data_IF_811368723476
#
_entry.id   IF_811368723476
#
_cell.length_a   1.000
_cell.length_b   1.000
_cell.length_c   1.000
_cell.angle_alpha   90.00
_cell.angle_beta   90.00
_cell.angle_gamma   90.00
#
_symmetry.space_group_name_H-M   'P 1'
#
loop_
_entity.id
_entity.type
_entity.pdbx_description
1 polymer ?
#
# COMPACT_ATOMS: atom_id res chain seq x y z
N UNK A 1 -16.58 7.63 6.87
CA UNK A 1 -15.12 7.73 7.24
C UNK A 1 -14.53 9.33 6.40
N UNK A 2 -15.23 9.85 6.57
CA UNK A 2 -14.64 11.35 5.21
C UNK A 2 -14.79 12.62 5.61
N UNK A 3 -14.08 12.49 6.74
CA UNK A 3 -14.25 13.84 7.09
C UNK A 3 -12.59 14.19 8.14
N UNK A 4 -11.31 13.69 7.97
CA UNK A 4 -10.15 13.67 8.65
C UNK A 4 -8.72 13.72 7.38
N UNK A 5 -9.14 13.37 6.10
CA UNK A 5 -7.67 13.54 5.46
C UNK A 5 -8.02 14.59 4.95
N UNK A 6 -7.19 15.97 4.92
CA UNK A 6 -5.82 17.01 4.30
C UNK A 6 -5.19 16.16 3.10
N UNK A 7 -5.37 16.95 1.65
CA UNK A 7 -4.69 16.02 0.89
C UNK A 7 -5.03 14.89 -0.35
N UNK A 8 -4.17 14.22 -1.17
CA UNK A 8 -4.38 13.08 -1.87
C UNK A 8 -4.04 11.56 -1.42
N UNK A 9 -3.74 11.27 -0.36
CA UNK A 9 -2.70 10.01 0.30
C UNK A 9 -2.92 8.98 -0.31
N UNK A 10 -1.77 8.41 -0.90
CA UNK A 10 -1.42 7.38 -1.54
C UNK A 10 -1.49 6.12 -1.01
N UNK A 11 -2.38 5.04 -1.12
CA UNK A 11 -2.31 3.97 0.06
C UNK A 11 -2.02 2.44 -0.51
N UNK A 12 -0.98 1.98 0.49
CA UNK A 12 -0.54 0.54 -0.02
C UNK A 12 -1.64 -0.33 0.70
N UNK A 13 -2.02 -1.18 -0.51
CA UNK A 13 -3.04 -2.17 -0.35
C UNK A 13 -2.26 -3.67 -1.14
N UNK A 14 -2.80 -5.03 -0.81
CA UNK A 14 -2.47 -5.77 -1.59
C UNK A 14 -3.68 -6.09 -2.88
N UNK A 15 -2.75 -6.53 -4.22
CA UNK A 15 -3.71 -6.65 -5.26
C UNK A 15 -3.66 -7.92 -6.05
N UNK A 16 -4.68 -8.38 -5.70
CA UNK A 16 -4.84 -9.81 -6.54
C UNK A 16 -5.04 -9.58 -8.07
N UNK A 17 -4.14 -11.24 -8.55
CA UNK A 17 -3.87 -11.25 -10.06
C UNK A 17 -5.63 -11.48 -10.67
N UNK A 18 -6.79 -11.34 -10.54
CA UNK A 18 -8.04 -11.30 -11.02
C UNK A 18 -8.64 -9.80 -11.27
N UNK A 19 -9.49 -9.63 -12.43
CA UNK A 19 -9.79 -8.39 -12.35
C UNK A 19 -10.89 -8.29 -11.95
N UNK A 20 -11.33 -9.31 -10.81
CA UNK A 20 -12.99 -8.86 -10.20
C UNK A 20 -12.12 -8.72 -8.42
N UNK A 21 -12.39 -7.63 -8.10
CA UNK A 21 -12.56 -6.71 -6.66
C UNK A 21 -10.87 -6.39 -6.36
N UNK A 22 -10.15 -6.18 -7.62
CA UNK A 22 -9.02 -4.93 -6.88
C UNK A 22 -10.31 -3.49 -6.84
N UNK A 23 -10.23 -3.24 -5.58
CA UNK A 23 -10.53 -1.69 -5.45
C UNK A 23 -11.96 -1.73 -4.08
N UNK A 24 -11.85 -2.35 -3.19
CA UNK A 24 -13.00 -2.34 -2.18
C UNK A 24 -12.51 -1.18 -1.25
N UNK A 25 -11.18 -0.49 -1.02
CA UNK A 25 -10.51 0.96 -0.01
C UNK A 25 -10.81 2.11 -1.17
N UNK A 26 -10.46 1.93 -2.36
CA UNK A 26 -10.78 3.11 -3.35
C UNK A 26 -11.85 3.52 -3.86
N UNK A 27 -12.72 2.32 -4.05
CA UNK A 27 -14.12 2.32 -4.32
C UNK A 27 -15.34 2.69 -3.47
N UNK A 28 -14.84 2.90 -2.52
CA UNK A 28 -15.57 3.22 -1.00
C UNK A 28 -14.61 4.51 -0.17
N UNK A 29 -14.04 5.03 -0.69
CA UNK A 29 -13.10 5.88 0.23
C UNK A 29 -12.28 7.14 -0.88
N UNK A 30 -12.70 6.90 -1.96
CA UNK A 30 -12.06 8.00 -3.09
C UNK A 30 -10.57 8.46 -3.01
N UNK A 31 -9.71 7.33 -1.99
CA UNK A 31 -7.82 7.27 -2.28
C UNK A 31 -7.56 6.94 -3.21
N UNK A 32 -6.48 7.27 -3.49
CA UNK A 32 -5.51 6.71 -4.46
C UNK A 32 -5.00 5.87 -3.72
N UNK A 33 -4.28 4.65 -4.82
CA UNK A 33 -3.57 3.92 -4.36
C UNK A 33 -2.63 3.69 -5.56
N UNK A 34 -1.36 2.72 -4.93
CA UNK A 34 -0.25 3.04 -6.03
C UNK A 34 -0.55 2.10 -6.95
N UNK A 35 -1.43 1.48 -7.37
CA UNK A 35 -2.07 1.07 -8.42
C UNK A 35 -3.24 1.50 -9.22
N UNK A 36 -3.84 2.85 -8.48
CA UNK A 36 -5.29 3.97 -8.65
C UNK A 36 -4.33 4.87 -9.76
N UNK A 37 -3.12 5.20 -8.60
CA UNK A 37 -2.41 6.83 -9.05
C UNK A 37 -1.84 6.24 -10.74
N UNK A 38 -1.47 7.58 -11.43
CA UNK A 38 -2.55 7.67 -12.39
C UNK A 38 -3.32 6.69 -13.75
N UNK A 39 -3.98 5.82 -13.32
CA UNK A 39 -4.73 5.29 -14.84
C UNK A 39 -5.28 6.57 -15.77
N UNK A 40 -5.65 7.20 -15.36
CA UNK A 40 -6.73 8.42 -15.68
C UNK A 40 -5.73 9.04 -16.53
N UNK A 41 -4.33 9.22 -16.38
CA UNK A 41 -3.46 9.77 -17.61
C UNK A 41 -3.34 8.95 -18.78
N UNK A 42 -3.24 7.51 -18.15
CA UNK A 42 -2.03 6.72 -19.41
C UNK A 42 -3.20 6.26 -20.20
N UNK A 43 -4.22 6.56 -20.12
CA UNK A 43 -4.83 6.09 -21.75
C UNK A 43 -4.43 6.68 -22.87
N UNK A 44 -3.25 6.92 -23.11
CA UNK A 44 -2.69 7.82 -24.64
C UNK A 44 -1.03 7.16 -24.43
N UNK A 45 -0.95 6.19 -24.16
CA UNK A 45 0.00 5.20 -24.56
C UNK A 45 0.64 3.60 -24.58
N UNK A 46 1.28 3.47 -24.83
CA UNK A 46 1.12 1.33 -26.09
C UNK A 46 1.84 0.83 -24.45
N UNK A 47 2.19 1.07 -23.34
CA UNK A 47 2.91 0.73 -22.71
C UNK A 47 1.92 0.26 -20.85
N UNK A 48 0.84 0.64 -20.84
CA UNK A 48 0.25 0.27 -19.74
C UNK A 48 0.59 -0.90 -18.83
N UNK A 49 0.74 -2.02 -19.79
CA UNK A 49 1.08 -3.33 -19.02
C UNK A 49 1.91 -3.20 -18.68
N UNK A 50 3.31 -2.90 -19.21
CA UNK A 50 4.48 -3.12 -18.35
C UNK A 50 4.56 -2.21 -17.23
N UNK A 51 4.19 -1.31 -16.56
CA UNK A 51 4.07 -0.56 -15.81
C UNK A 51 3.04 -0.85 -14.69
N UNK A 52 2.08 -1.38 -15.37
CA UNK A 52 1.49 -2.30 -14.05
C UNK A 52 1.62 -3.95 -13.67
N UNK A 53 2.78 -4.03 -14.43
CA UNK A 53 3.56 -5.01 -13.48
C UNK A 53 4.99 -4.68 -13.02
N UNK A 54 5.31 -3.84 -13.48
CA UNK A 54 6.59 -3.02 -12.18
C UNK A 54 5.59 -2.88 -10.70
N UNK A 55 4.87 -1.78 -11.05
CA UNK A 55 4.18 -1.77 -9.94
C UNK A 55 3.65 -2.47 -8.74
N UNK A 56 3.10 -3.95 -9.37
CA UNK A 56 2.90 -5.35 -9.03
C UNK A 56 4.29 -5.62 -8.07
N UNK A 57 5.81 -5.74 -8.84
CA UNK A 57 6.86 -6.49 -8.63
C UNK A 57 7.01 -5.72 -6.84
N UNK A 58 6.87 -3.98 -7.28
CA UNK A 58 6.91 -3.29 -5.96
C UNK A 58 6.48 -3.22 -4.85
N UNK A 59 5.04 -3.35 -5.27
CA UNK A 59 4.39 -3.88 -3.79
C UNK A 59 4.63 -5.19 -2.90
N UNK A 60 4.82 -5.91 -3.86
CA UNK A 60 5.21 -7.73 -3.19
C UNK A 60 6.60 -7.12 -2.85
N UNK A 61 7.68 -6.24 -3.06
CA UNK A 61 8.72 -6.11 -2.52
C UNK A 61 8.92 -5.06 -1.33
N UNK A 62 8.04 -4.31 -0.99
CA UNK A 62 7.35 -3.69 -0.01
C UNK A 62 6.98 -4.45 1.08
N UNK A 63 5.61 -5.39 0.64
CA UNK A 63 5.36 -6.46 1.77
C UNK A 63 6.68 -7.40 2.45
N UNK A 64 7.11 -8.21 1.30
CA UNK A 64 7.94 -9.16 1.45
C UNK A 64 9.24 -9.06 1.79
N UNK A 65 10.01 -7.92 1.83
CA UNK A 65 11.44 -7.15 2.09
C UNK A 65 10.95 -7.11 3.63
N UNK A 66 12.31 -7.80 4.46
CA UNK A 66 12.80 -7.97 5.72
C UNK A 66 13.19 -6.43 5.94
N UNK A 67 13.77 -5.57 5.39
CA UNK A 67 14.78 -4.83 5.02
C UNK A 67 14.08 -3.31 5.39
N UNK A 68 13.95 -2.72 6.36
CA UNK A 68 13.40 -1.56 7.04
C UNK A 68 13.93 -0.58 6.05
N UNK A 69 15.09 0.06 6.04
CA UNK A 69 15.62 0.91 4.97
C UNK A 69 15.35 0.70 3.65
N UNK A 70 14.82 -0.46 3.01
CA UNK A 70 14.39 -0.90 1.30
C UNK A 70 13.10 -0.83 1.55
N UNK A 71 12.10 -0.65 2.50
CA UNK A 71 10.98 -0.50 2.70
C UNK A 71 10.49 0.80 3.01
N UNK A 72 11.38 1.65 3.31
CA UNK A 72 10.64 3.24 3.88
C UNK A 72 11.38 4.04 2.41
N UNK A 73 12.44 3.88 1.82
CA UNK A 73 12.60 4.14 0.21
C UNK A 73 11.73 4.01 -0.62
N UNK A 74 11.03 2.77 -1.00
CA UNK A 74 10.26 2.93 -1.63
C UNK A 74 8.56 3.41 -1.21
N UNK A 75 8.32 3.00 -0.08
CA UNK A 75 7.43 3.55 0.36
C UNK A 75 7.42 5.48 0.38
N UNK A 76 8.58 5.93 0.26
CA UNK A 76 8.95 7.45 0.04
C UNK A 76 9.22 7.66 -1.38
N UNK A 77 9.63 6.92 -2.33
CA UNK A 77 9.81 6.86 -3.65
C UNK A 77 8.14 6.74 -4.36
N UNK A 78 7.12 5.88 -3.89
CA UNK A 78 6.14 5.96 -4.14
C UNK A 78 5.19 6.77 -3.32
N UNK A 79 5.57 7.71 -2.63
CA UNK A 79 4.86 8.58 -1.89
C UNK A 79 3.88 8.33 -1.10
N UNK A 80 3.86 7.25 -0.41
CA UNK A 80 3.05 6.03 0.23
C UNK A 80 2.66 7.07 1.76
N UNK A 81 1.40 6.94 1.76
CA UNK A 81 1.04 7.86 3.35
C UNK A 81 0.31 6.62 4.15
N UNK A 82 -0.15 5.72 4.19
CA UNK A 82 -1.07 4.10 4.76
C UNK A 82 -0.22 3.44 4.22
N UNK A 83 -0.34 2.39 5.27
CA UNK A 83 -0.13 0.93 4.79
C UNK A 83 -0.88 -0.12 5.31
N UNK A 84 -1.58 -0.86 4.80
CA UNK A 84 -2.90 -1.70 4.99
C UNK A 84 -2.15 -3.15 5.52
N UNK A 85 -2.51 -3.63 6.36
CA UNK A 85 -1.84 -5.21 7.03
C UNK A 85 -3.28 -5.47 7.26
N UNK A 86 -4.19 -6.43 6.14
CA UNK A 86 -5.09 -7.27 7.07
C UNK A 86 -4.87 -8.55 6.09
N UNK A 87 -6.21 -9.53 6.19
CA UNK A 87 -6.03 -11.04 6.37
C UNK A 87 -5.41 -11.07 4.87
N UNK A 88 -5.77 -10.50 3.89
CA UNK A 88 -5.31 -10.20 2.61
C UNK A 88 -3.78 -10.55 2.30
N UNK A 89 -3.26 -9.43 2.65
CA UNK A 89 -2.04 -9.06 2.85
C UNK A 89 -1.22 -10.52 4.15
N UNK A 90 -1.22 -10.85 4.67
CA UNK A 90 -1.32 -12.21 5.87
C UNK A 90 -1.15 -13.22 4.90
N UNK A 91 -2.06 -13.60 3.59
CA UNK A 91 -2.35 -14.83 2.97
C UNK A 91 -1.33 -14.52 1.28
N UNK A 92 -1.14 -13.46 0.84
CA UNK A 92 -0.41 -13.04 0.01
C UNK A 92 1.17 -12.83 0.22
N UNK A 93 1.32 -12.30 1.20
CA UNK A 93 3.12 -12.25 1.61
C UNK A 93 3.35 -12.64 2.70
N UNK A 94 4.96 -12.51 2.96
CA UNK A 94 5.82 -13.52 4.00
C UNK A 94 5.33 -12.70 5.60
N UNK A 95 5.37 -13.54 5.79
CA UNK A 95 4.76 -13.24 7.50
C UNK A 95 6.44 -12.56 8.40
N UNK A 96 7.36 -13.07 8.38
CA UNK A 96 8.44 -12.14 8.30
C UNK A 96 8.72 -10.40 7.85
N UNK A 97 7.94 -10.33 6.63
CA UNK A 97 8.21 -9.21 5.81
C UNK A 97 6.82 -8.01 6.68
N UNK A 98 5.92 -9.12 6.66
CA UNK A 98 4.36 -8.10 7.53
C UNK A 98 4.80 -7.48 8.92
N UNK A 99 6.08 -8.40 9.61
CA UNK A 99 6.48 -8.41 10.82
C UNK A 99 7.20 -7.03 10.89
N UNK A 100 7.72 -6.57 9.83
CA UNK A 100 8.57 -5.71 9.63
C UNK A 100 7.35 -4.06 10.44
N UNK A 101 6.63 -3.89 9.48
CA UNK A 101 6.05 -2.86 10.15
C UNK A 101 5.12 -2.54 11.64
N UNK A 102 5.61 -3.91 12.19
CA UNK A 102 5.22 -3.69 13.84
C UNK A 102 6.70 -3.00 14.43
N UNK A 103 7.70 -3.64 14.19
CA UNK A 103 9.18 -2.91 14.15
C UNK A 103 9.30 -1.27 13.80
N UNK A 104 8.66 -0.89 12.87
CA UNK A 104 8.67 0.67 12.33
C UNK A 104 7.93 1.13 13.03
N UNK A 105 6.67 1.06 13.56
CA UNK A 105 5.92 1.49 14.16
C UNK A 105 6.23 1.54 15.68
N UNK A 106 6.93 0.39 16.53
CA UNK A 106 7.83 0.14 17.71
C UNK A 106 9.32 1.30 17.69
N UNK A 107 9.50 1.28 16.36
CA UNK A 107 10.75 2.38 16.19
C UNK A 107 10.09 4.26 15.99
N UNK A 108 9.02 3.87 16.25
CA UNK A 108 8.65 5.79 15.78
C UNK A 108 8.38 6.17 14.26
N UNK A 109 8.23 4.95 13.43
CA UNK A 109 8.68 5.43 12.33
C UNK A 109 7.58 5.05 11.41
N UNK A 110 6.23 4.59 12.11
CA UNK A 110 5.18 4.61 11.60
C UNK A 110 3.96 4.86 12.93
N UNK A 111 3.14 5.36 12.58
CA UNK A 111 1.75 5.15 13.61
C UNK A 111 0.63 4.24 13.46
N UNK A 112 0.12 3.19 14.27
CA UNK A 112 -0.75 2.70 13.97
C UNK A 112 -2.16 3.42 14.26
N UNK A 113 -2.08 3.74 13.14
CA UNK A 113 -3.83 4.59 13.49
C UNK A 113 -5.09 3.83 13.05
N UNK A 114 -5.49 2.08 12.52
CA UNK A 114 -6.46 2.00 13.05
C UNK A 114 -5.98 0.34 12.74
N UNK A 115 -6.56 -0.14 14.50
CA UNK A 115 -6.67 -1.67 14.28
C UNK A 115 -8.01 -2.27 15.02
N UNK A 116 -8.68 -2.94 13.88
CA UNK A 116 -10.05 -3.85 13.74
C UNK A 116 -10.02 -4.95 13.38
N UNK A 117 -10.51 -6.01 13.95
CA UNK A 117 -10.72 -7.69 13.49
C UNK A 117 -9.62 -8.11 12.64
N UNK A 118 -8.23 -7.77 12.86
CA UNK A 118 -7.16 -8.27 12.23
C UNK A 118 -6.77 -8.09 11.13
N UNK A 119 -7.22 -6.70 10.59
CA UNK A 119 -6.51 -5.35 9.77
C UNK A 119 -6.24 -4.11 10.54
N UNK A 120 -4.51 -3.94 10.50
CA UNK A 120 -4.07 -3.19 10.79
C UNK A 120 -3.84 -2.06 9.97
N UNK A 121 -3.87 -0.51 9.75
CA UNK A 121 -3.56 0.34 9.04
C UNK A 121 -2.13 1.67 10.43
N UNK A 122 -0.82 1.15 9.39
CA UNK A 122 -0.31 2.38 9.81
C UNK A 122 -0.32 4.00 8.92
N UNK A 123 0.26 4.71 9.21
CA UNK A 123 0.34 5.89 9.01
C UNK A 123 2.49 6.42 8.84
N UNK A 124 2.72 6.44 7.66
CA UNK A 124 3.88 6.70 7.98
C UNK A 124 4.20 8.19 8.70
N UNK A 125 5.09 8.25 9.22
CA UNK A 125 5.42 9.94 10.16
C UNK A 125 6.76 10.29 9.65
N UNK A 126 6.69 11.97 9.06
CA UNK A 126 8.12 12.58 8.83
C UNK A 126 8.96 12.51 9.26
#
# INVERSE_FOLDING_TARGET
MQSNVQGTPIILEAHDEQYHWSSRISSNTGLPTILGWPWHQMQQRNNAISEINRRKIVISDIYNTTMVYKALKLLEDYHVTYIVVGQLERIHYSPDGLQKFNNMDSDGLLETVFNNQGTTVYRILP
#
